data_IF_530896735474
#
_entry.id   IF_530896735474
#
_cell.length_a   1.000
_cell.length_b   1.000
_cell.length_c   1.000
_cell.angle_alpha   90.00
_cell.angle_beta   90.00
_cell.angle_gamma   90.00
#
_symmetry.space_group_name_H-M   'P 1'
#
loop_
_entity.id
_entity.type
_entity.pdbx_description
1 polymer ?
#
# COMPACT_ATOMS: atom_id res chain seq x y z
N UNK A 1 -2.27 13.40 17.00
CA UNK A 1 -1.74 12.03 16.25
C UNK A 1 -2.99 10.93 16.90
N UNK A 2 -3.51 10.64 16.21
CA UNK A 2 -4.66 9.86 16.54
C UNK A 2 -4.25 8.67 16.64
N UNK A 3 -3.37 7.95 17.59
CA UNK A 3 -3.18 6.25 17.67
C UNK A 3 -4.08 5.53 17.06
N UNK A 4 -3.38 4.73 15.81
CA UNK A 4 -4.42 4.12 15.19
C UNK A 4 -5.02 2.70 16.10
N UNK A 5 -6.13 3.01 16.44
CA UNK A 5 -6.46 1.50 17.75
C UNK A 5 -6.75 0.68 16.61
N UNK A 6 -5.79 -0.71 16.68
CA UNK A 6 -5.47 -1.69 15.71
C UNK A 6 -6.78 -2.44 15.82
N UNK A 7 -7.56 -2.53 16.69
CA UNK A 7 -8.87 -3.03 17.08
C UNK A 7 -10.18 -2.82 16.13
N UNK A 8 -9.78 -1.80 15.13
CA UNK A 8 -10.72 -1.18 14.40
C UNK A 8 -10.49 -1.86 13.01
N UNK A 9 -9.21 -2.48 12.60
CA UNK A 9 -9.21 -3.03 11.75
C UNK A 9 -9.53 -4.50 10.99
N UNK A 10 -9.88 -4.47 10.27
CA UNK A 10 -10.10 -5.54 9.38
C UNK A 10 -8.88 -6.39 8.23
N UNK A 11 -9.27 -7.61 8.27
CA UNK A 11 -8.58 -8.11 6.94
C UNK A 11 -9.05 -8.32 6.00
N UNK A 12 -8.46 -8.53 4.53
CA UNK A 12 -8.80 -8.87 3.18
C UNK A 12 -7.73 -9.78 2.99
N UNK A 13 -8.14 -11.05 2.78
CA UNK A 13 -7.11 -11.98 2.45
C UNK A 13 -5.96 -12.10 3.72
N UNK A 14 -6.74 -12.48 5.11
CA UNK A 14 -5.85 -13.01 5.89
C UNK A 14 -5.00 -13.68 5.88
N UNK A 15 -3.41 -13.31 6.46
CA UNK A 15 -2.45 -13.91 5.85
C UNK A 15 -2.24 -15.45 7.17
N UNK A 16 -1.44 -16.07 6.77
CA UNK A 16 -1.51 -17.27 8.06
C UNK A 16 -0.71 -16.70 9.21
N UNK A 17 0.81 -16.17 9.29
CA UNK A 17 1.12 -15.54 9.93
C UNK A 17 1.51 -13.36 9.88
N UNK A 18 1.17 -13.39 11.00
CA UNK A 18 0.89 -11.94 11.09
C UNK A 18 1.58 -11.45 12.28
N UNK A 19 1.60 -10.30 12.91
CA UNK A 19 1.70 -9.60 14.18
C UNK A 19 0.89 -8.15 14.39
N UNK A 20 0.15 -8.29 15.46
CA UNK A 20 -0.64 -6.94 15.44
C UNK A 20 -0.37 -6.10 17.17
N UNK A 21 0.44 -5.17 17.09
CA UNK A 21 0.60 -4.86 18.40
C UNK A 21 0.19 -3.49 18.73
N UNK A 22 0.53 -2.29 19.68
CA UNK A 22 0.81 -0.71 19.75
C UNK A 22 1.53 -0.75 18.66
N UNK A 23 3.09 -0.90 18.38
CA UNK A 23 3.99 -0.32 18.06
C UNK A 23 3.90 -0.59 16.41
N UNK A 24 3.88 -1.96 16.16
CA UNK A 24 3.44 -2.38 14.89
C UNK A 24 2.51 -3.28 14.08
N UNK A 25 2.89 -3.35 13.21
CA UNK A 25 2.00 -4.65 11.98
C UNK A 25 2.60 -5.61 11.73
N UNK A 26 3.00 -6.70 11.65
CA UNK A 26 3.75 -7.50 10.62
C UNK A 26 3.31 -8.09 9.88
N UNK A 27 3.33 -8.18 8.33
CA UNK A 27 2.67 -9.24 7.75
C UNK A 27 3.46 -10.37 6.78
N UNK A 28 3.74 -11.76 7.26
CA UNK A 28 4.17 -12.54 6.56
C UNK A 28 3.56 -12.90 5.09
N UNK A 29 4.63 -12.45 4.21
CA UNK A 29 3.79 -12.89 3.23
C UNK A 29 3.64 -14.00 2.73
N UNK A 30 2.84 -14.43 1.61
CA UNK A 30 2.55 -15.76 1.39
C UNK A 30 3.15 -15.74 -0.46
N UNK A 31 3.68 -16.71 -0.77
CA UNK A 31 3.87 -16.94 -2.44
C UNK A 31 2.36 -16.98 -3.18
N UNK A 32 2.69 -16.23 -4.58
CA UNK A 32 1.90 -16.57 -5.32
C UNK A 32 0.67 -15.38 -4.86
N UNK A 33 0.87 -15.08 -4.09
CA UNK A 33 0.00 -13.61 -3.73
C UNK A 33 0.34 -12.02 -4.69
N UNK A 34 -1.01 -11.04 -5.04
CA UNK A 34 -0.50 -10.26 -5.72
C UNK A 34 -1.89 -9.37 -5.51
N UNK A 35 -1.75 -7.77 -6.30
CA UNK A 35 -3.23 -7.10 -7.04
C UNK A 35 -2.67 -6.94 -8.06
N UNK A 36 -3.60 -7.38 -9.25
CA UNK A 36 -3.58 -6.87 -10.39
C UNK A 36 -4.58 -7.23 -10.86
N UNK A 37 -4.65 -6.16 -11.91
CA UNK A 37 -6.19 -6.48 -13.06
C UNK A 37 -5.91 -6.15 -14.21
N UNK A 38 -5.84 -7.13 -15.17
CA UNK A 38 -6.03 -7.26 -16.63
C UNK A 38 -5.13 -6.54 -17.97
N UNK A 39 -4.91 -5.37 -17.64
CA UNK A 39 -3.49 -4.35 -17.91
C UNK A 39 -2.81 -5.09 -18.57
N UNK A 40 -2.39 -5.49 -19.91
CA UNK A 40 -1.10 -6.25 -20.28
C UNK A 40 -1.10 -7.50 -19.96
N UNK A 41 -1.15 -7.93 -18.91
CA UNK A 41 -0.82 -9.65 -19.11
C UNK A 41 -2.30 -10.21 -18.72
N UNK A 42 -3.44 -9.92 -19.30
CA UNK A 42 -4.61 -10.27 -19.31
C UNK A 42 -5.14 -10.98 -17.85
N UNK A 43 -4.27 -11.58 -16.75
CA UNK A 43 -4.87 -11.88 -15.59
C UNK A 43 -5.13 -11.12 -14.41
N UNK A 44 -6.18 -11.58 -13.95
CA UNK A 44 -6.70 -11.18 -12.38
C UNK A 44 -5.95 -11.94 -11.59
N UNK A 45 -5.63 -10.69 -10.84
CA UNK A 45 -5.23 -11.33 -8.89
C UNK A 45 -5.38 -10.71 -8.29
N UNK A 46 -6.21 -10.53 -6.84
CA UNK A 46 -6.75 -10.19 -5.60
C UNK A 46 -6.92 -10.52 -4.25
N UNK A 47 -5.38 -11.62 -4.46
CA UNK A 47 -5.45 -12.49 -3.02
C UNK A 47 -4.29 -12.29 -2.20
N UNK A 48 -3.58 -11.01 -2.03
CA UNK A 48 -2.80 -10.54 -1.56
C UNK A 48 -3.68 -9.94 -0.27
N UNK A 49 -2.37 -10.28 1.11
CA UNK A 49 -2.98 -9.84 2.51
C UNK A 49 -2.69 -8.25 2.62
N UNK A 50 -4.09 -7.75 3.18
CA UNK A 50 -4.10 -6.29 3.47
C UNK A 50 -4.93 -5.93 4.86
N UNK A 51 -4.39 -5.17 5.28
CA UNK A 51 -5.20 -5.15 6.72
C UNK A 51 -5.33 -3.62 6.71
N UNK A 52 -7.02 -3.31 6.71
CA UNK A 52 -7.53 -2.21 6.48
C UNK A 52 -8.64 -1.53 7.62
N UNK A 53 -8.62 -0.34 7.24
CA UNK A 53 -9.78 1.02 7.93
C UNK A 53 -10.27 1.76 7.64
N UNK A 54 -11.83 1.64 8.18
CA UNK A 54 -12.60 1.95 7.46
C UNK A 54 -12.92 3.39 8.03
N UNK A 55 -13.31 4.69 6.67
CA UNK A 55 -13.12 5.84 7.06
C UNK A 55 -14.47 6.40 6.21
N UNK A 56 -14.90 7.09 6.79
CA UNK A 56 -15.81 8.01 5.76
C UNK A 56 -15.57 9.36 5.80
N UNK A 57 -14.35 10.01 6.38
CA UNK A 57 -13.53 11.45 5.99
C UNK A 57 -13.07 11.72 4.74
N UNK A 58 -13.87 12.53 4.62
CA UNK A 58 -14.06 13.26 2.82
C UNK A 58 -12.65 14.05 2.46
N UNK A 59 -11.93 14.67 4.15
CA UNK A 59 -10.51 14.73 3.50
C UNK A 59 -9.94 14.05 4.92
N UNK A 60 -8.25 13.72 4.73
CA UNK A 60 -7.35 13.32 5.53
C UNK A 60 -6.00 13.07 5.02
N UNK A 61 -4.94 12.74 5.89
CA UNK A 61 -3.65 12.32 5.29
C UNK A 61 -3.44 10.73 6.16
N UNK A 62 -3.04 9.27 5.31
CA UNK A 62 -3.03 8.54 6.43
C UNK A 62 -1.44 8.39 5.71
N UNK A 63 -0.55 8.10 7.04
CA UNK A 63 0.95 7.92 6.91
C UNK A 63 1.01 6.58 7.35
N UNK A 64 2.31 6.19 7.10
CA UNK A 64 2.75 4.89 7.70
C UNK A 64 4.21 4.62 7.08
N UNK A 65 4.90 4.03 7.69
CA UNK A 65 6.84 3.63 7.46
C UNK A 65 6.70 2.43 7.43
N UNK A 66 7.33 2.12 6.37
CA UNK A 66 7.06 0.30 5.96
C UNK A 66 8.79 0.45 6.09
N UNK A 67 8.86 -1.05 6.94
CA UNK A 67 10.35 -1.85 7.00
C UNK A 67 10.10 -2.94 5.93
N UNK A 68 11.08 -3.87 5.15
CA UNK A 68 11.33 -4.66 4.85
C UNK A 68 12.93 -5.66 3.88
N UNK A 69 13.08 -6.97 3.76
CA UNK A 69 14.16 -7.72 3.31
C UNK A 69 13.39 -8.20 2.71
N UNK A 70 13.26 -7.91 1.33
CA UNK A 70 12.42 -8.88 0.37
C UNK A 70 13.53 -9.35 -0.36
N UNK A 71 13.17 -10.85 -1.65
CA UNK A 71 13.82 -11.95 -1.30
C UNK A 71 14.12 -11.88 -3.00
N UNK A 72 13.10 -11.67 -3.84
CA UNK A 72 12.57 -11.91 -4.93
C UNK A 72 11.72 -11.22 -5.57
N UNK A 73 11.87 -11.35 -6.98
CA UNK A 73 11.28 -9.99 -8.18
C UNK A 73 9.62 -10.24 -7.38
N UNK A 74 9.08 -9.02 -7.74
CA UNK A 74 8.09 -8.34 -7.42
C UNK A 74 7.82 -8.97 -5.60
N UNK A 75 8.39 -9.02 -5.08
CA UNK A 75 8.00 -8.84 -3.32
C UNK A 75 7.80 -7.38 -3.06
N UNK A 76 6.66 -7.09 -2.43
CA UNK A 76 6.30 -5.81 -2.11
C UNK A 76 5.48 -5.69 -1.28
N UNK A 77 5.83 -4.39 -0.26
CA UNK A 77 4.88 -4.04 0.70
C UNK A 77 4.25 -2.52 0.80
N UNK A 78 3.49 -2.00 1.32
CA UNK A 78 3.37 -0.82 1.31
C UNK A 78 1.37 -0.17 1.67
N UNK A 79 1.11 0.73 0.98
CA UNK A 79 -0.82 1.18 1.74
C UNK A 79 -1.52 0.90 0.55
N UNK A 80 -2.54 0.77 0.41
CA UNK A 80 -3.57 0.11 -0.20
C UNK A 80 -4.71 1.30 -0.14
N UNK A 81 -6.02 1.19 -0.55
CA UNK A 81 -7.00 1.53 -0.96
C UNK A 81 -7.86 0.43 -0.88
N UNK A 82 -8.98 -0.38 -0.84
CA UNK A 82 -9.64 -1.50 -1.32
C UNK A 82 -10.81 -1.41 -1.34
N UNK A 83 -11.77 -0.83 -2.23
CA UNK A 83 -13.52 -0.79 -2.39
C UNK A 83 -13.78 -1.78 -2.71
N UNK A 84 -13.58 -2.70 -3.95
CA UNK A 84 -13.77 -4.23 -4.12
C UNK A 84 -12.40 -4.49 -5.25
N UNK A 85 -12.83 -5.53 -6.25
CA UNK A 85 -11.81 -6.22 -6.89
C UNK A 85 -11.46 -5.65 -7.94
N UNK A 86 -12.12 -4.44 -8.40
CA UNK A 86 -12.38 -3.92 -9.64
C UNK A 86 -11.41 -2.23 -9.46
N UNK A 87 -11.85 -1.76 -7.94
CA UNK A 87 -11.48 -0.47 -7.62
C UNK A 87 -10.84 -0.58 -6.62
N UNK A 88 -9.75 -0.31 -6.83
CA UNK A 88 -8.44 -0.14 -5.30
C UNK A 88 -7.30 0.56 -6.01
N UNK A 89 -6.25 0.81 -5.38
CA UNK A 89 -4.92 1.77 -5.19
C UNK A 89 -4.27 1.01 -4.33
N UNK A 90 -2.92 0.72 -4.80
CA UNK A 90 -1.97 0.37 -4.05
C UNK A 90 -0.49 1.12 -4.29
N UNK A 91 0.58 1.26 -2.94
CA UNK A 91 2.21 1.80 -3.71
C UNK A 91 2.66 1.26 -2.99
N UNK A 92 3.53 0.71 -3.35
CA UNK A 92 5.22 0.25 -2.85
C UNK A 92 6.26 0.64 -3.32
N UNK A 93 7.43 -0.24 -2.79
CA UNK A 93 8.66 -0.58 -3.26
C UNK A 93 8.23 -1.93 -3.73
N UNK A 94 9.12 -2.06 -4.83
CA UNK A 94 8.80 -3.80 -5.55
C UNK A 94 9.89 -4.23 -6.13
N UNK A 95 10.74 -5.11 -5.45
CA UNK A 95 11.67 -5.82 -5.59
C UNK A 95 11.87 -6.59 -7.21
N UNK A 96 13.26 -5.97 -7.93
CA UNK A 96 13.26 -5.99 -8.87
C UNK A 96 14.48 -7.02 -9.20
N UNK A 97 16.08 -6.58 -8.77
CA UNK A 97 17.06 -7.43 -8.40
C UNK A 97 18.08 -6.50 -7.38
N UNK A 98 19.18 -6.87 -7.38
CA UNK A 98 20.72 -6.61 -7.08
C UNK A 98 21.28 -4.66 -6.98
N UNK A 99 20.67 -4.24 -8.03
CA UNK A 99 21.14 -3.28 -7.94
C UNK A 99 19.94 -2.12 -8.08
N UNK A 100 18.72 -2.33 -8.79
CA UNK A 100 17.56 -1.37 -8.47
C UNK A 100 16.45 -1.95 -8.12
N UNK A 101 15.35 -1.03 -6.87
CA UNK A 101 13.68 -1.57 -6.69
C UNK A 101 12.66 -0.56 -7.47
N UNK A 102 11.71 -0.82 -7.80
CA UNK A 102 10.88 0.23 -7.97
C UNK A 102 9.80 0.93 -7.32
N UNK A 103 10.22 1.67 -7.28
CA UNK A 103 9.05 3.11 -6.12
C UNK A 103 7.97 3.13 -7.01
N UNK A 104 7.04 2.65 -6.38
CA UNK A 104 5.80 2.94 -7.93
C UNK A 104 4.16 2.88 -7.26
N UNK A 105 3.35 2.65 -8.42
CA UNK A 105 1.81 2.70 -7.38
C UNK A 105 0.78 2.50 -8.61
N UNK A 106 -0.15 1.63 -8.42
CA UNK A 106 -1.00 1.29 -9.29
C UNK A 106 -2.73 1.91 -8.89
N UNK A 107 -3.43 1.80 -9.93
CA UNK A 107 -4.67 2.70 -9.79
C UNK A 107 -5.39 1.37 -10.16
N UNK A 108 -6.39 1.12 -9.65
CA UNK A 108 -7.21 0.02 -10.59
C UNK A 108 -8.94 1.01 -10.78
N UNK A 109 -9.35 0.92 -11.76
CA UNK A 109 -10.43 1.63 -11.89
C UNK A 109 -11.02 0.80 -12.81
N UNK A 110 -12.30 0.42 -12.41
CA UNK A 110 -13.27 -0.43 -13.21
C UNK A 110 -12.58 -1.46 -14.22
N UNK A 111 -11.93 -2.30 -13.49
CA UNK A 111 -10.87 -4.12 -13.00
C UNK A 111 -9.57 -3.65 -14.13
N UNK A 112 -9.14 -2.24 -14.53
CA UNK A 112 -7.89 -2.16 -15.30
C UNK A 112 -6.82 -1.00 -14.28
N UNK A 113 -5.77 -1.60 -14.54
CA UNK A 113 -4.73 -1.22 -13.88
C UNK A 113 -3.86 -0.56 -14.02
N UNK A 114 -3.30 0.76 -13.91
CA UNK A 114 -2.30 1.87 -14.76
C UNK A 114 -1.36 1.65 -13.30
N UNK A 115 -0.10 1.48 -14.30
CA UNK A 115 1.11 1.34 -12.75
C UNK A 115 2.06 2.47 -13.58
N UNK A 116 2.77 3.00 -12.48
CA UNK A 116 3.78 4.26 -12.84
C UNK A 116 4.61 3.72 -11.55
N UNK A 117 6.14 3.61 -12.26
CA UNK A 117 7.10 3.74 -11.55
C UNK A 117 8.39 4.51 -11.94
N UNK A 118 9.02 4.60 -10.59
CA UNK A 118 10.62 4.94 -10.57
C UNK A 118 11.41 3.94 -9.95
N UNK A 119 12.90 3.87 -10.78
CA UNK A 119 14.05 2.82 -10.26
C UNK A 119 14.34 4.15 -8.91
N UNK A 120 15.24 3.11 -8.12
CA UNK A 120 15.54 3.63 -6.97
C UNK A 120 16.68 2.60 -6.15
N UNK A 121 17.35 3.03 -5.67
CA UNK A 121 18.84 2.04 -5.02
C UNK A 121 18.50 0.62 -4.55
N UNK A 122 18.86 -0.48 -5.07
CA UNK A 122 18.20 -1.55 -4.13
C UNK A 122 19.01 -1.80 -2.65
N UNK A 123 19.35 -1.08 -1.58
CA UNK A 123 19.70 -0.94 -0.26
C UNK A 123 18.73 -0.33 -0.09
N UNK A 124 17.61 0.19 -0.27
CA UNK A 124 16.53 1.23 0.30
C UNK A 124 15.81 0.48 1.06
N UNK A 125 15.89 0.11 2.29
CA UNK A 125 14.73 -1.15 2.98
C UNK A 125 13.58 -0.56 4.18
N UNK A 126 13.56 0.73 3.71
CA UNK A 126 12.58 1.58 4.64
C UNK A 126 12.00 2.52 3.49
N UNK A 127 10.40 2.83 3.55
CA UNK A 127 10.07 3.96 3.11
C UNK A 127 8.53 4.89 3.83
N UNK A 128 8.78 5.78 3.65
CA UNK A 128 7.42 6.66 4.36
C UNK A 128 6.06 6.63 3.14
N UNK A 129 5.02 6.40 3.47
CA UNK A 129 3.95 6.75 2.18
C UNK A 129 3.19 7.64 3.20
N UNK A 130 2.52 8.45 2.54
CA UNK A 130 1.64 9.60 2.73
C UNK A 130 0.81 9.39 1.80
N UNK A 131 -0.96 9.38 1.47
CA UNK A 131 -1.43 9.60 1.02
C UNK A 131 -3.11 10.30 1.73
N UNK A 132 -3.00 11.26 0.89
CA UNK A 132 -4.14 12.76 1.21
C UNK A 132 -5.00 12.24 0.33
N UNK A 133 -6.35 12.27 0.65
CA UNK A 133 -7.56 12.36 0.07
C UNK A 133 -8.48 13.76 0.38
N UNK A 134 -9.04 13.59 -0.72
CA UNK A 134 -9.90 14.88 -0.87
C UNK A 134 -11.08 14.68 -1.74
N UNK A 135 -12.20 13.95 -1.18
CA UNK A 135 -13.24 13.39 -1.72
C UNK A 135 -12.68 12.46 -2.43
N UNK A 136 -12.59 11.76 -3.67
CA UNK A 136 -12.52 11.10 -4.59
C UNK A 136 -11.40 11.17 -5.55
N UNK A 137 -10.45 12.17 -5.13
CA UNK A 137 -9.09 12.44 -5.17
C UNK A 137 -8.29 12.29 -4.45
N UNK A 138 -6.74 11.98 -4.50
CA UNK A 138 -6.28 11.31 -3.64
C UNK A 138 -4.44 11.95 -3.98
N UNK A 139 -3.32 12.20 -3.42
CA UNK A 139 -2.32 12.49 -3.21
C UNK A 139 -1.50 11.75 -3.01
N UNK A 140 -0.77 11.18 -3.31
CA UNK A 140 0.56 9.99 -3.20
C UNK A 140 1.96 10.68 -3.20
N UNK A 141 2.37 10.06 -1.85
CA UNK A 141 3.73 11.05 -1.40
C UNK A 141 4.81 10.03 -0.86
N UNK A 142 6.31 9.86 -1.07
CA UNK A 142 6.74 9.12 -0.59
C UNK A 142 7.98 9.84 0.16
N UNK A 143 8.26 9.46 1.23
CA UNK A 143 9.56 10.01 2.15
C UNK A 143 10.89 9.03 2.61
N UNK A 144 12.24 8.75 2.10
CA UNK A 144 13.04 8.48 2.99
C UNK A 144 13.25 8.65 4.51
N UNK A 145 12.73 9.80 4.97
CA UNK A 145 13.24 10.30 6.11
C UNK A 145 12.00 10.34 7.14
N UNK A 146 10.72 10.53 6.52
CA UNK A 146 9.57 10.92 7.30
C UNK A 146 8.93 12.23 7.21
N UNK A 147 9.82 12.99 6.61
CA UNK A 147 9.70 14.78 6.72
C UNK A 147 9.25 15.07 5.64
N UNK A 148 10.74 15.08 4.29
CA UNK A 148 10.23 15.57 3.60
C UNK A 148 9.80 15.05 2.39
N UNK A 149 8.85 15.04 2.34
CA UNK A 149 7.55 14.10 1.18
C UNK A 149 7.58 14.61 -0.04
N UNK A 150 7.75 13.73 -1.07
CA UNK A 150 8.20 14.25 -2.36
C UNK A 150 6.32 13.56 -3.38
N UNK A 151 5.74 14.41 -4.10
CA UNK A 151 4.82 13.55 -4.61
C UNK A 151 5.26 12.40 -5.54
N UNK A 152 4.39 11.54 -5.72
CA UNK A 152 4.27 10.73 -6.88
C UNK A 152 3.33 10.20 -7.73
N UNK A 153 1.89 10.90 -7.43
CA UNK A 153 0.94 10.74 -8.00
C UNK A 153 -0.08 11.36 -7.38
N UNK A 154 -0.91 12.13 -8.41
CA UNK A 154 -2.04 12.29 -8.03
C UNK A 154 -2.97 11.82 -9.07
N UNK A 155 -4.60 11.00 -8.04
CA UNK A 155 -4.93 10.06 -8.90
C UNK A 155 -6.65 10.28 -8.10
N UNK A 156 -7.74 9.76 -9.29
CA UNK A 156 -8.73 9.37 -9.15
C UNK A 156 -9.69 8.02 -8.58
N UNK A 157 -10.40 7.68 -8.07
CA UNK A 157 -11.11 6.43 -7.62
C UNK A 157 -12.62 6.85 -7.99
N UNK A 158 -13.23 6.13 -8.68
CA UNK A 158 -14.37 6.08 -8.88
C UNK A 158 -15.55 5.94 -8.08
N UNK A 159 -14.86 4.61 -7.35
CA UNK A 159 -15.88 4.16 -6.19
C UNK A 159 -15.32 4.57 -4.90
N UNK A 160 -14.42 5.34 -4.81
CA UNK A 160 -14.00 6.58 -3.43
C UNK A 160 -14.86 7.34 -2.87
N UNK A 161 -16.71 6.74 -2.90
CA UNK A 161 -17.45 7.31 -2.07
C UNK A 161 -17.74 7.27 -1.11
N UNK A 162 -18.42 8.07 -0.53
CA UNK A 162 -18.32 8.60 1.18
C UNK A 162 -17.75 7.10 1.95
N UNK A 163 -17.48 6.07 2.20
CA UNK A 163 -16.76 5.31 3.17
C UNK A 163 -15.87 4.74 2.75
N UNK A 164 -14.64 4.54 2.85
CA UNK A 164 -13.56 4.20 1.84
C UNK A 164 -12.66 3.05 2.93
N UNK A 165 -12.18 2.17 2.16
CA UNK A 165 -11.06 1.00 3.15
C UNK A 165 -9.68 1.05 2.63
N UNK A 166 -8.79 1.94 3.82
CA UNK A 166 -7.54 2.51 3.69
C UNK A 166 -7.00 1.18 4.46
N UNK A 167 -5.52 1.08 4.25
CA UNK A 167 -4.80 0.65 4.99
C UNK A 167 -3.55 0.26 4.42
N UNK A 168 -3.05 -1.46 4.44
CA UNK A 168 -1.66 -1.64 4.81
C UNK A 168 -1.83 -3.26 3.77
N UNK A 169 -0.88 -3.50 2.75
CA UNK A 169 -0.75 -4.55 2.19
C UNK A 169 0.61 -5.38 1.95
N UNK A 170 0.85 -6.69 1.63
CA UNK A 170 2.37 -7.07 1.34
C UNK A 170 1.72 -8.26 0.87
N UNK A 171 2.58 -8.12 -0.41
CA UNK A 171 2.74 -9.62 -0.97
C UNK A 171 4.03 -10.35 -1.74
N UNK A 172 4.17 -11.43 -2.37
CA UNK A 172 5.25 -12.20 -3.11
C UNK A 172 4.29 -13.14 -4.03
N UNK A 173 4.71 -12.29 -5.19
CA UNK A 173 3.54 -13.07 -6.70
C UNK A 173 4.55 -14.32 -6.56
N UNK A 174 5.66 -13.98 -6.49
CA UNK A 174 7.08 -15.23 -7.01
C UNK A 174 6.68 -16.13 -6.33
N UNK A 175 7.25 -17.46 -5.85
CA UNK A 175 7.91 -18.56 -5.16
C UNK A 175 8.44 -17.80 -3.81
N UNK A 176 8.49 -16.74 -2.75
CA UNK A 176 8.50 -16.13 -1.89
C UNK A 176 7.67 -15.77 -1.14
N UNK A 177 8.59 -15.82 0.42
CA UNK A 177 8.26 -15.04 1.73
C UNK A 177 9.07 -14.11 2.37
N UNK A 178 8.54 -13.27 3.44
CA UNK A 178 9.29 -12.17 3.73
C UNK A 178 8.28 -11.68 4.80
N UNK A 179 8.70 -11.04 5.90
CA UNK A 179 8.55 -9.89 6.53
C UNK A 179 8.11 -8.83 6.30
N UNK A 180 7.30 -8.07 5.98
CA UNK A 180 6.76 -6.69 6.07
C UNK A 180 6.47 -6.26 7.06
N UNK A 181 7.03 -5.10 7.65
CA UNK A 181 6.97 -4.55 9.23
C UNK A 181 6.29 -2.97 8.79
N UNK A 182 5.07 -2.77 9.36
CA UNK A 182 4.72 -1.43 9.45
C UNK A 182 5.07 -0.65 10.68
N UNK A 183 4.77 0.54 10.47
CA UNK A 183 4.73 0.93 11.95
C UNK A 183 4.80 2.54 11.93
N UNK A 184 4.56 3.69 12.76
CA UNK A 184 4.13 5.17 12.84
C UNK A 184 2.69 5.05 11.84
N UNK A 185 1.61 4.46 12.22
CA UNK A 185 0.58 4.59 11.12
C UNK A 185 -0.22 5.59 11.43
N UNK A 186 -0.83 6.55 10.86
CA UNK A 186 -1.36 7.35 11.49
C UNK A 186 -2.51 8.13 10.86
N UNK A 187 -3.40 8.70 11.45
CA UNK A 187 -4.43 9.21 10.67
C UNK A 187 -4.21 11.10 11.26
N UNK A 188 -4.31 12.28 10.25
CA UNK A 188 -4.27 13.45 10.48
C UNK A 188 -5.28 14.28 9.40
N UNK A 189 -5.25 15.59 10.00
CA UNK A 189 -5.81 16.41 9.15
C UNK A 189 -5.39 16.08 7.31
N UNK A 190 -5.85 15.96 6.50
CA UNK A 190 -5.01 16.87 5.35
C UNK A 190 -4.23 17.65 4.78
N UNK A 191 -3.55 17.34 4.77
CA UNK A 191 -1.84 18.12 4.33
C UNK A 191 -1.97 18.58 2.80
N UNK A 192 -2.40 17.82 2.37
CA UNK A 192 -2.88 18.31 0.69
C UNK A 192 -3.86 19.23 0.21
N UNK A 193 -3.37 20.82 -0.07
CA UNK A 193 -4.11 21.97 0.00
C UNK A 193 -4.72 21.90 -1.38
#
# INVERSE_FOLDING_TARGET
MENINAEKGFWINKPKKFIISKEKIVITTEEKTDFWQRTHYGFRNDNAPAFLFKTDREAFSFTVKTAYKTKKVYDQCGIIIYQNSDNWFKASIEYENEIYQRLGSVVTNNGYSDWATTDIEADINEMYYRLSRKGNDFCLESSADGINFKQMRIFHLFEAKNEINIGIYACSPSESTFDAVFTEIDFSESVWK
#
